data_IF_792774307155
#
_entry.id   IF_792774307155
#
_cell.length_a   1.000
_cell.length_b   1.000
_cell.length_c   1.000
_cell.angle_alpha   90.00
_cell.angle_beta   90.00
_cell.angle_gamma   90.00
#
_symmetry.space_group_name_H-M   'P 1'
#
loop_
_entity.id
_entity.type
_entity.pdbx_description
1 polymer ?
#
# COMPACT_ATOMS: atom_id res chain seq x y z
N UNK A 1 -6.07 -6.53 8.95
CA UNK A 1 -6.61 -5.66 10.21
C UNK A 1 -7.00 -4.47 9.05
N UNK A 2 -8.05 -4.27 9.13
CA UNK A 2 -8.61 -2.85 8.63
C UNK A 2 -8.32 -1.59 9.33
N UNK A 3 -7.58 -0.49 8.76
CA UNK A 3 -7.08 0.50 9.45
C UNK A 3 -8.10 1.65 8.68
N UNK A 4 -8.84 2.32 10.22
CA UNK A 4 -9.78 3.62 9.11
C UNK A 4 -8.71 4.79 9.72
N UNK A 5 -9.35 5.73 8.81
CA UNK A 5 -8.97 7.12 9.37
C UNK A 5 -10.16 8.39 8.88
N UNK A 6 -10.27 9.18 9.70
CA UNK A 6 -11.29 9.81 9.22
C UNK A 6 -10.77 11.41 8.95
N UNK A 7 -11.08 11.74 7.89
CA UNK A 7 -10.58 13.14 7.10
C UNK A 7 -11.66 14.00 6.86
N UNK A 8 -11.85 14.50 7.44
CA UNK A 8 -13.26 15.57 7.50
C UNK A 8 -14.30 14.93 7.70
N UNK A 9 -15.55 15.00 6.35
CA UNK A 9 -16.99 14.61 6.46
C UNK A 9 -16.64 13.29 6.20
N UNK A 10 -15.69 12.14 5.72
CA UNK A 10 -14.75 11.15 5.33
C UNK A 10 -14.44 10.30 5.74
N UNK A 11 -14.76 9.28 6.44
CA UNK A 11 -14.06 7.67 7.14
C UNK A 11 -13.16 6.95 5.38
N UNK A 12 -11.64 6.81 5.39
CA UNK A 12 -11.21 6.28 4.85
C UNK A 12 -10.85 5.03 5.49
N UNK A 13 -11.34 4.12 5.09
CA UNK A 13 -10.62 2.75 5.37
C UNK A 13 -9.65 2.17 4.29
N UNK A 14 -8.59 2.00 5.05
CA UNK A 14 -7.65 0.79 3.99
C UNK A 14 -8.12 -0.70 3.81
N UNK A 15 -8.04 -1.07 2.63
CA UNK A 15 -8.73 -2.13 2.21
C UNK A 15 -7.65 -3.34 2.03
N UNK A 16 -6.93 -4.15 2.83
CA UNK A 16 -5.81 -4.84 2.18
C UNK A 16 -6.13 -6.19 0.92
N UNK A 17 -5.42 -6.22 0.19
CA UNK A 17 -5.40 -7.38 -0.89
C UNK A 17 -4.26 -8.31 -0.49
N UNK A 18 -3.25 -7.95 -0.07
CA UNK A 18 -2.09 -8.70 0.41
C UNK A 18 -1.16 -8.65 -0.07
N UNK A 19 -0.06 -8.95 0.18
CA UNK A 19 1.40 -8.81 0.19
C UNK A 19 1.22 -9.24 -1.34
N UNK A 20 2.27 -8.42 -2.55
CA UNK A 20 2.44 -8.43 -4.09
C UNK A 20 3.63 -9.17 -4.42
N UNK A 21 3.46 -10.01 -5.07
CA UNK A 21 4.87 -10.91 -5.69
C UNK A 21 6.43 -9.97 -4.90
N UNK A 22 7.53 -10.92 -4.52
CA UNK A 22 8.88 -10.16 -3.98
C UNK A 22 9.42 -9.91 -5.29
N UNK A 23 9.80 -8.56 -5.36
CA UNK A 23 10.58 -8.25 -6.42
C UNK A 23 12.08 -7.79 -6.22
N UNK A 24 12.89 -8.04 -7.58
CA UNK A 24 14.65 -7.49 -7.20
C UNK A 24 14.34 -6.13 -7.07
N UNK A 25 14.55 -5.17 -6.27
CA UNK A 25 14.77 -3.47 -5.96
C UNK A 25 15.08 -3.45 -7.61
N UNK A 26 15.97 -3.91 -8.14
CA UNK A 26 16.87 -2.80 -9.07
C UNK A 26 16.14 -3.65 -10.46
N UNK A 27 15.36 -4.47 -10.48
CA UNK A 27 14.05 -4.48 -11.44
C UNK A 27 13.07 -3.18 -11.56
N UNK A 28 12.64 -3.01 -10.36
CA UNK A 28 11.60 -2.19 -10.19
C UNK A 28 12.22 -0.54 -10.82
N UNK A 29 13.52 -0.42 -9.71
CA UNK A 29 14.54 1.03 -9.45
C UNK A 29 15.30 1.03 -10.23
N UNK A 30 15.62 0.64 -11.45
CA UNK A 30 16.94 0.06 -12.33
C UNK A 30 18.18 1.38 -11.86
N UNK A 31 17.32 2.66 -11.57
CA UNK A 31 18.35 3.82 -11.70
C UNK A 31 18.90 4.23 -10.44
N UNK A 32 18.56 3.17 -9.19
CA UNK A 32 18.43 3.40 -7.45
C UNK A 32 19.83 2.62 -7.58
N UNK A 33 20.89 3.16 -7.11
CA UNK A 33 21.97 2.15 -6.62
C UNK A 33 21.56 0.95 -5.35
N UNK A 34 21.86 0.00 -5.61
CA UNK A 34 21.85 -0.85 -4.43
C UNK A 34 22.02 -0.48 -2.63
N UNK A 35 23.14 0.82 -2.71
CA UNK A 35 23.08 0.98 -1.42
C UNK A 35 22.56 2.22 -1.14
N UNK A 36 21.83 2.97 -2.03
CA UNK A 36 20.37 3.73 -1.44
C UNK A 36 19.47 3.36 -0.50
N UNK A 37 19.53 2.20 -0.67
CA UNK A 37 18.36 1.28 0.07
C UNK A 37 19.05 0.96 1.59
N UNK A 38 19.93 0.78 1.87
CA UNK A 38 20.30 0.61 3.34
C UNK A 38 19.59 1.24 4.33
N UNK A 39 19.42 3.00 4.30
CA UNK A 39 18.35 3.46 5.36
C UNK A 39 17.25 2.74 5.27
N UNK A 40 17.09 2.31 4.43
CA UNK A 40 15.63 1.98 4.61
C UNK A 40 15.07 0.36 4.40
N UNK A 41 16.35 -0.37 4.34
CA UNK A 41 16.10 -1.84 4.45
C UNK A 41 15.19 -2.59 5.26
N UNK A 42 15.34 -2.49 6.60
CA UNK A 42 14.37 -2.56 7.50
C UNK A 42 12.69 -2.56 7.68
N UNK A 43 12.36 -1.69 6.62
CA UNK A 43 11.32 -1.32 6.63
C UNK A 43 10.37 -1.46 5.36
N UNK A 44 11.86 -1.53 3.74
CA UNK A 44 11.46 -1.08 2.80
C UNK A 44 11.30 -2.73 2.01
N UNK A 45 12.16 -3.49 2.49
CA UNK A 45 12.87 -4.86 1.97
C UNK A 45 13.07 -6.21 3.04
N UNK A 46 12.60 -6.97 2.46
CA UNK A 46 12.52 -8.57 3.14
C UNK A 46 13.70 -8.89 3.77
N UNK A 47 14.06 -9.74 4.44
CA UNK A 47 15.23 -10.54 5.01
C UNK A 47 16.15 -10.81 3.89
N UNK A 48 15.82 -11.19 2.28
CA UNK A 48 16.32 -11.60 1.66
C UNK A 48 16.35 -10.49 0.45
N UNK A 49 16.30 -9.18 0.75
CA UNK A 49 16.67 -7.59 0.15
C UNK A 49 15.29 -7.81 -0.96
N UNK A 50 14.48 -8.43 -1.02
CA UNK A 50 12.92 -8.10 -1.85
C UNK A 50 12.72 -6.80 -1.97
N UNK A 51 11.64 -6.10 -2.65
CA UNK A 51 10.77 -5.35 -2.66
C UNK A 51 9.51 -6.11 -2.43
N UNK A 52 8.95 -5.81 -1.34
CA UNK A 52 7.49 -6.77 -1.02
C UNK A 52 6.50 -6.14 -0.42
N UNK A 53 5.65 -5.01 -1.44
CA UNK A 53 4.98 -3.92 -1.05
C UNK A 53 3.32 -4.39 -1.10
N UNK A 54 2.63 -4.19 0.08
CA UNK A 54 1.19 -4.76 -0.26
C UNK A 54 0.32 -4.05 -1.57
N UNK A 55 -0.41 -4.97 -2.01
CA UNK A 55 -1.82 -4.74 -2.73
C UNK A 55 -3.11 -4.03 -1.98
N UNK A 56 -3.46 -2.77 -2.25
CA UNK A 56 -4.15 -2.58 -1.54
C UNK A 56 -5.25 -1.46 -2.25
N UNK A 57 -6.78 -1.55 -1.68
CA UNK A 57 -7.28 -0.16 -1.90
C UNK A 57 -8.04 0.58 -0.52
N UNK A 58 -8.51 1.81 -1.25
CA UNK A 58 -9.23 2.53 -0.43
C UNK A 58 -10.74 2.65 -0.11
N UNK A 59 -11.56 2.75 0.38
CA UNK A 59 -12.87 2.47 0.61
C UNK A 59 -13.24 3.87 1.29
N UNK A 60 -13.73 4.81 1.27
CA UNK A 60 -14.69 5.90 1.31
C UNK A 60 -15.58 6.38 1.35
N UNK A 61 -16.14 6.42 2.42
CA UNK A 61 -17.66 6.85 2.81
C UNK A 61 -17.84 7.99 3.32
N UNK A 62 -18.89 8.65 3.63
CA UNK A 62 -19.25 9.85 4.32
C UNK A 62 -20.14 9.53 5.36
N UNK A 63 -18.92 9.76 6.57
CA UNK A 63 -19.57 9.55 7.85
C UNK A 63 -21.15 10.08 7.93
N UNK A 64 -21.74 10.38 7.27
CA UNK A 64 -23.11 10.70 7.68
C UNK A 64 -24.06 9.69 7.49
N UNK A 65 -23.39 8.65 6.59
CA UNK A 65 -23.67 7.22 6.16
C UNK A 65 -24.48 7.84 4.61
N UNK A 66 -24.80 8.80 4.11
CA UNK A 66 -25.73 9.26 2.79
C UNK A 66 -24.40 9.53 1.74
N UNK A 67 -24.88 9.06 0.89
CA UNK A 67 -24.12 9.30 -0.49
C UNK A 67 -23.20 8.13 -0.96
N UNK A 68 -22.36 8.16 -2.25
CA UNK A 68 -21.57 6.91 -2.94
C UNK A 68 -20.93 6.67 -1.67
N UNK A 69 -20.96 4.80 -1.60
CA UNK A 69 -19.32 4.13 -1.20
C UNK A 69 -18.27 4.47 -2.35
N UNK A 70 -17.13 4.78 -2.04
CA UNK A 70 -16.25 4.59 -3.48
C UNK A 70 -15.19 3.97 -2.83
N UNK A 71 -14.87 2.97 -3.93
CA UNK A 71 -13.27 1.95 -4.26
C UNK A 71 -12.15 2.94 -5.30
N UNK A 72 -11.17 3.06 -4.15
CA UNK A 72 -9.60 3.37 -5.10
C UNK A 72 -9.14 2.26 -5.29
N UNK A 73 -8.83 2.08 -6.46
CA UNK A 73 -7.77 0.53 -6.64
C UNK A 73 -8.82 -0.93 -5.70
N UNK A 74 -8.67 -1.79 -7.05
CA UNK A 74 -9.63 -3.18 -6.34
C UNK A 74 -8.48 -4.18 -6.32
N UNK A 75 -7.17 -4.11 -5.71
CA UNK A 75 -5.91 -5.14 -6.37
C UNK A 75 -5.75 -5.88 -7.13
N UNK A 76 -5.02 -7.27 -6.95
CA UNK A 76 -5.05 -8.13 -7.82
C UNK A 76 -6.36 -8.52 -8.45
N UNK A 77 -7.31 -9.12 -7.81
CA UNK A 77 -8.61 -9.81 -8.40
C UNK A 77 -9.49 -10.31 -6.89
#
# INVERSE_FOLDING_TARGET
MTTSLVIGDYEITAVSDGASLPRDPSTVFPDVPPEAWDPYRSIALTVDGKWHPDWRGHLIRSTSGEGPTILVDAGMG
#
